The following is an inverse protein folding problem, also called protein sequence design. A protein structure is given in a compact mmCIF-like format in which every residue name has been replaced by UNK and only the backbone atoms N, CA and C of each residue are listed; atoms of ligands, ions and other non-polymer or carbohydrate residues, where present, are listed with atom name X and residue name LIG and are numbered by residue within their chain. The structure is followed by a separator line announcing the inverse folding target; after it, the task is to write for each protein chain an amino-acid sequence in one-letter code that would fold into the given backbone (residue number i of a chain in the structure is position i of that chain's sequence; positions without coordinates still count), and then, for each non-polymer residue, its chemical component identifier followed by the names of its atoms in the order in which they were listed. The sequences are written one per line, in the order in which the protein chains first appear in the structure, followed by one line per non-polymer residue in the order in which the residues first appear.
data_IF_564936954553
#
_entry.id   IF_564936954553
#
_cell.length_a   1.000
_cell.length_b   1.000
_cell.length_c   1.000
_cell.angle_alpha   90.00
_cell.angle_beta   90.00
_cell.angle_gamma   90.00
#
_symmetry.space_group_name_H-M   'P 1'
#
loop_
_entity.id
_entity.type
_entity.pdbx_description
1 polymer ?
#
# COMPACT_ATOMS: atom_id res chain seq x y z
N UNK A 1 2.67 -19.45 -9.68
CA UNK A 1 2.29 -20.96 -9.87
C UNK A 1 3.84 -21.33 -9.91
N UNK A 2 4.81 -20.88 -10.94
CA UNK A 2 5.74 -21.56 -11.62
C UNK A 2 6.74 -22.21 -10.12
N UNK A 3 7.23 -21.45 -9.45
CA UNK A 3 7.96 -20.93 -8.15
C UNK A 3 7.34 -22.07 -6.71
N UNK A 4 6.02 -22.02 -7.06
CA UNK A 4 5.71 -23.03 -5.58
C UNK A 4 5.88 -24.39 -6.57
N UNK A 5 5.45 -24.66 -7.62
CA UNK A 5 5.63 -26.11 -8.55
C UNK A 5 7.08 -26.56 -8.35
N UNK A 6 8.19 -25.68 -8.74
CA UNK A 6 9.81 -25.65 -8.53
C UNK A 6 9.78 -25.85 -7.20
N UNK A 7 9.27 -25.67 -6.61
CA UNK A 7 9.74 -26.10 -5.10
C UNK A 7 9.46 -27.50 -4.43
N UNK A 8 8.36 -27.91 -5.25
CA UNK A 8 7.81 -29.54 -4.70
C UNK A 8 9.18 -30.52 -4.68
N UNK A 9 8.75 -31.16 -3.89
CA UNK A 9 9.90 -32.33 -3.39
C UNK A 9 11.06 -31.80 -3.06
N UNK A 10 11.29 -30.55 -2.89
CA UNK A 10 12.66 -29.60 -2.40
C UNK A 10 12.94 -29.15 -1.19
N UNK A 11 11.61 -28.65 -0.18
CA UNK A 11 11.30 -28.16 1.09
C UNK A 11 9.82 -28.68 1.66
N UNK A 12 10.20 -28.46 2.67
CA UNK A 12 8.95 -29.52 3.68
C UNK A 12 7.76 -28.19 3.42
N UNK A 13 7.69 -26.80 3.43
CA UNK A 13 7.14 -26.16 3.60
C UNK A 13 7.35 -24.75 2.97
N UNK A 14 6.19 -23.94 2.28
CA UNK A 14 6.81 -22.49 0.85
C UNK A 14 6.14 -21.55 1.90
N UNK A 15 6.82 -20.24 2.17
CA UNK A 15 6.10 -19.20 2.15
C UNK A 15 6.02 -18.10 1.38
N UNK A 16 5.40 -17.88 0.54
CA UNK A 16 4.34 -16.83 -0.20
C UNK A 16 4.53 -15.57 0.91
N UNK A 17 5.41 -14.92 0.06
CA UNK A 17 5.36 -13.46 0.84
C UNK A 17 5.19 -12.48 -0.01
N UNK A 18 4.34 -11.80 0.09
CA UNK A 18 4.13 -10.29 -1.03
C UNK A 18 3.47 -8.90 -0.17
N UNK A 19 3.67 -7.91 -1.18
CA UNK A 19 2.86 -6.64 -0.11
C UNK A 19 1.40 -6.40 -0.76
N UNK A 20 0.72 -5.73 -0.04
CA UNK A 20 -1.03 -6.05 -0.59
C UNK A 20 -0.51 -4.67 -1.31
N UNK A 21 -0.67 -3.79 -1.39
CA UNK A 21 -0.25 -2.35 -2.28
C UNK A 21 1.17 -2.69 -2.20
N UNK A 22 1.75 -1.72 -3.54
CA UNK A 22 3.22 -1.74 -3.99
C UNK A 22 3.18 -0.49 -3.35
N UNK A 23 4.54 0.13 -2.93
CA UNK A 23 4.41 1.39 -2.04
C UNK A 23 5.01 2.37 -3.41
N UNK A 24 5.76 1.82 -4.28
CA UNK A 24 5.65 2.92 -4.94
C UNK A 24 4.95 3.07 -6.77
N UNK A 25 4.35 1.89 -7.06
CA UNK A 25 3.14 1.99 -7.92
C UNK A 25 1.58 2.07 -7.68
N UNK A 26 1.70 2.00 -6.22
CA UNK A 26 -0.09 2.16 -6.04
C UNK A 26 -0.96 0.99 -6.61
N UNK A 27 -0.20 -0.02 -6.99
CA UNK A 27 -1.15 -1.21 -7.67
C UNK A 27 -1.10 -2.40 -6.30
N UNK A 28 -1.56 -3.16 -6.72
CA UNK A 28 -2.24 -4.34 -5.66
C UNK A 28 -1.81 -5.90 -5.87
N UNK A 29 -1.01 -6.30 -5.05
CA UNK A 29 -1.48 -7.70 -5.41
C UNK A 29 -2.26 -8.87 -5.46
N UNK A 30 -2.86 -9.79 -6.50
CA UNK A 30 -4.07 -10.49 -6.85
C UNK A 30 -4.43 -11.17 -5.15
N UNK A 31 -4.57 -10.68 -4.20
CA UNK A 31 -4.47 -11.86 -3.33
C UNK A 31 -5.62 -12.97 -2.91
N UNK A 32 -6.52 -13.16 -4.22
CA UNK A 32 -8.04 -14.08 -4.06
C UNK A 32 -7.55 -15.35 -4.91
N UNK A 33 -6.14 -14.51 -6.24
CA UNK A 33 -5.74 -15.64 -7.18
C UNK A 33 -4.10 -16.51 -6.70
N UNK A 34 -3.18 -15.61 -5.64
CA UNK A 34 -2.51 -16.10 -4.67
C UNK A 34 -2.85 -17.18 -3.77
N UNK A 35 -3.56 -16.63 -3.08
CA UNK A 35 -4.34 -17.63 -2.09
C UNK A 35 -4.88 -19.27 -2.50
N UNK A 36 -5.95 -18.58 -3.56
CA UNK A 36 -6.40 -19.94 -4.47
C UNK A 36 -5.09 -20.87 -5.07
N UNK A 37 -3.75 -20.10 -5.33
CA UNK A 37 -2.80 -21.35 -5.93
C UNK A 37 -2.21 -21.88 -4.50
N UNK A 38 -2.20 -20.97 -3.37
CA UNK A 38 -1.43 -21.12 -2.04
C UNK A 38 -2.41 -22.60 -1.57
N UNK A 39 -3.90 -22.54 -1.57
CA UNK A 39 -4.57 -24.13 -1.61
C UNK A 39 -4.46 -24.73 -2.10
N UNK A 40 -4.47 -24.59 -3.33
CA UNK A 40 -4.38 -25.91 -4.77
C UNK A 40 -3.23 -26.26 -4.45
N UNK A 41 -2.21 -26.02 -4.16
CA UNK A 41 -0.54 -26.20 -3.42
C UNK A 41 -0.07 -27.09 -2.32
N UNK A 42 -0.98 -27.23 -1.37
CA UNK A 42 -0.79 -26.83 0.27
C UNK A 42 -0.30 -28.37 0.46
N UNK A 43 -1.30 -29.58 -0.11
CA UNK A 43 -1.01 -30.44 0.06
C UNK A 43 0.19 -31.47 -0.49
N UNK A 44 0.87 -30.68 -1.51
CA UNK A 44 2.27 -30.95 -2.29
C UNK A 44 3.16 -30.90 -1.09
N UNK A 45 2.97 -29.96 0.06
CA UNK A 45 4.04 -29.79 1.16
C UNK A 45 4.18 -30.36 2.57
N UNK A 46 4.67 -31.12 3.39
CA UNK A 46 4.43 -31.44 4.55
C UNK A 46 4.33 -31.19 5.61
N UNK A 47 4.39 -29.56 5.24
CA UNK A 47 4.07 -28.88 6.11
C UNK A 47 3.37 -27.48 5.91
N UNK A 48 2.32 -27.34 4.80
CA UNK A 48 1.70 -26.81 3.67
C UNK A 48 2.61 -25.66 3.29
N UNK A 49 1.88 -24.71 2.89
CA UNK A 49 1.97 -23.27 2.39
C UNK A 49 1.46 -22.24 3.03
N UNK A 50 1.99 -21.44 3.12
CA UNK A 50 1.82 -20.18 4.36
C UNK A 50 2.02 -18.55 3.58
N UNK A 51 0.74 -17.83 3.43
CA UNK A 51 0.61 -16.63 2.37
C UNK A 51 0.83 -15.85 3.82
N UNK A 52 1.67 -15.09 3.46
CA UNK A 52 2.73 -13.95 4.21
C UNK A 52 1.99 -12.71 3.62
N UNK A 53 1.22 -11.64 3.84
CA UNK A 53 1.54 -10.42 3.56
C UNK A 53 1.57 -9.26 4.48
N UNK A 54 2.13 -8.03 4.01
CA UNK A 54 2.31 -6.40 4.51
C UNK A 54 1.51 -5.55 3.70
N UNK A 55 0.42 -5.38 4.39
CA UNK A 55 -0.51 -4.20 3.84
C UNK A 55 -0.77 -3.51 4.79
N UNK A 56 0.22 -2.63 4.92
CA UNK A 56 0.67 -1.57 5.63
C UNK A 56 0.44 -0.23 4.71
N UNK A 57 0.46 -0.37 3.47
CA UNK A 57 -0.32 0.44 2.66
C UNK A 57 -1.71 0.58 2.36
N UNK A 58 -2.43 -1.17 2.58
CA UNK A 58 -3.93 -0.97 2.04
C UNK A 58 -4.53 -0.66 3.44
N UNK A 59 -4.49 -1.22 5.00
CA UNK A 59 -5.33 -1.18 5.61
C UNK A 59 -5.02 0.87 6.29
N UNK A 60 -6.58 0.97 6.13
CA UNK A 60 -7.35 2.39 6.98
C UNK A 60 -6.90 3.14 5.71
N UNK A 61 -7.27 2.74 4.40
CA UNK A 61 -6.68 3.85 3.27
C UNK A 61 -7.67 2.86 1.85
N UNK A 62 -7.32 1.64 2.01
CA UNK A 62 -8.08 0.71 0.35
C UNK A 62 -9.16 -0.58 1.62
N UNK A 63 -10.05 -0.80 0.51
CA UNK A 63 -11.04 -1.60 0.59
C UNK A 63 -11.86 -0.98 0.36
N UNK A 64 -13.47 -1.50 1.00
CA UNK A 64 -14.59 -1.13 0.97
C UNK A 64 -14.82 -0.56 2.63
N UNK A 65 -14.28 -0.97 3.19
CA UNK A 65 -14.48 -0.52 4.74
C UNK A 65 -13.06 -0.15 4.76
N UNK A 66 -12.19 -0.34 4.52
CA UNK A 66 -10.76 0.09 5.15
C UNK A 66 -9.54 -1.04 5.41
N UNK A 67 -10.26 -1.91 5.61
CA UNK A 67 -9.89 -3.39 5.81
C UNK A 67 -8.85 -3.73 4.83
N UNK A 68 -8.50 -2.97 4.34
CA UNK A 68 -6.89 -2.99 2.96
C UNK A 68 -7.28 -3.94 1.77
N UNK A 69 -6.42 -4.82 1.47
CA UNK A 69 -6.01 -5.48 0.14
C UNK A 69 -6.97 -6.62 0.31
N UNK A 70 -6.60 -7.34 1.65
CA UNK A 70 -7.31 -8.59 1.92
C UNK A 70 -9.16 -8.24 1.30
N UNK A 71 -9.13 -7.22 1.45
CA UNK A 71 -11.35 -6.61 1.95
C UNK A 71 -10.88 -6.78 0.44
N UNK A 72 -10.34 -5.57 -0.18
CA UNK A 72 -10.62 -5.64 -1.79
C UNK A 72 -10.56 -6.38 -2.83
N UNK A 73 -9.94 -7.74 -2.46
CA UNK A 73 -9.13 -8.63 -3.31
C UNK A 73 -10.29 -10.29 -3.04
N UNK A 74 -11.39 -10.10 -1.57
CA UNK A 74 -12.05 -11.06 -1.30
C UNK A 74 -11.06 -12.00 -1.10
N UNK A 75 -10.01 -11.80 -0.42
CA UNK A 75 -8.83 -12.92 0.45
C UNK A 75 -9.25 -12.72 1.64
N UNK A 76 -10.06 -12.06 2.49
CA UNK A 76 -10.95 -12.14 4.04
C UNK A 76 -10.69 -13.51 4.37
N UNK A 77 -9.83 -13.79 5.74
CA UNK A 77 -9.77 -15.38 6.09
C UNK A 77 -8.83 -16.49 5.39
N UNK A 78 -8.16 -15.62 4.38
CA UNK A 78 -7.28 -16.74 3.48
C UNK A 78 -5.70 -16.47 3.57
N UNK A 79 -5.30 -15.36 4.33
CA UNK A 79 -4.27 -14.91 4.37
C UNK A 79 -4.04 -15.13 5.83
N UNK A 80 -2.18 -16.47 6.10
CA UNK A 80 -2.22 -16.57 7.14
C UNK A 80 -1.68 -15.46 8.09
N UNK A 81 -1.12 -14.61 7.38
CA UNK A 81 -0.24 -13.79 8.21
C UNK A 81 -0.32 -12.51 7.99
N UNK A 82 -1.08 -11.50 8.36
CA UNK A 82 -0.88 -9.99 7.98
C UNK A 82 0.10 -9.12 8.70
N UNK A 83 0.49 -8.26 7.92
CA UNK A 83 1.48 -7.50 8.68
C UNK A 83 0.79 -5.77 8.47
N UNK A 84 0.47 -5.00 9.69
CA UNK A 84 0.31 -3.80 9.00
C UNK A 84 1.04 -2.93 10.18
N UNK A 85 1.49 -1.69 9.34
CA UNK A 85 1.99 -0.57 10.53
C UNK A 85 0.98 0.73 10.68
N UNK A 86 1.40 0.91 12.17
CA UNK A 86 0.55 1.87 12.45
C UNK A 86 0.68 3.74 12.32
N UNK A 87 2.00 3.52 11.17
CA UNK A 87 2.57 5.03 11.11
C UNK A 87 2.39 5.52 9.72
N UNK A 88 1.20 5.13 9.21
CA UNK A 88 0.49 5.35 7.55
C UNK A 88 -0.82 5.80 7.97
N UNK A 89 -1.76 4.82 7.88
CA UNK A 89 -3.07 5.54 7.90
C UNK A 89 -3.92 5.38 9.56
N UNK A 90 -3.43 4.78 10.36
CA UNK A 90 -3.41 5.03 12.15
C UNK A 90 -2.60 6.55 12.67
N UNK A 91 -2.00 6.83 11.76
CA UNK A 91 -0.48 8.01 12.39
C UNK A 91 -0.25 7.84 13.33
N UNK A 92 0.17 6.93 14.00
CA UNK A 92 0.97 6.85 15.19
C UNK A 92 2.40 5.51 14.98
N UNK A 93 3.20 5.49 15.72
CA UNK A 93 4.39 4.75 15.79
C UNK A 93 4.11 3.15 16.11
N UNK A 94 4.47 2.51 15.26
CA UNK A 94 4.43 0.95 15.59
C UNK A 94 3.69 0.34 14.49
N UNK A 95 3.48 -1.16 14.46
CA UNK A 95 3.00 -2.01 13.83
C UNK A 95 2.10 -2.96 14.58
N UNK A 96 1.77 -4.17 14.01
CA UNK A 96 1.20 -5.41 14.15
C UNK A 96 1.50 -6.66 13.64
N UNK A 97 1.02 -7.67 13.65
CA UNK A 97 1.13 -9.19 13.08
C UNK A 97 0.32 -9.41 13.56
N UNK A 98 -1.17 -9.89 12.65
CA UNK A 98 -2.44 -10.58 12.62
C UNK A 98 -2.10 -12.02 12.18
N UNK A 99 -2.14 -12.80 13.16
CA UNK A 99 -2.03 -14.22 12.97
C UNK A 99 -2.75 -15.36 14.03
N UNK A 100 -2.55 -16.91 13.58
CA UNK A 100 -2.92 -17.87 14.53
C UNK A 100 -2.04 -17.49 16.00
N UNK A 101 -2.63 -18.23 16.74
CA UNK A 101 -2.19 -17.50 18.34
C UNK A 101 -0.83 -18.71 18.07
N UNK A 102 -0.84 -19.91 17.76
CA UNK A 102 0.74 -20.57 17.53
C UNK A 102 1.85 -19.38 16.54
N UNK A 103 1.41 -18.89 15.77
CA UNK A 103 2.66 -18.42 15.05
C UNK A 103 2.94 -17.02 15.85
N UNK A 104 1.96 -16.39 16.62
CA UNK A 104 1.96 -15.25 17.87
C UNK A 104 2.75 -15.52 18.86
N UNK A 105 2.71 -16.98 19.55
CA UNK A 105 3.70 -17.81 20.19
C UNK A 105 5.13 -17.76 19.82
N UNK A 106 4.96 -18.04 18.62
CA UNK A 106 6.60 -18.51 17.99
C UNK A 106 6.97 -17.41 17.98
N UNK A 107 6.53 -16.16 17.33
CA UNK A 107 7.28 -14.79 17.36
C UNK A 107 7.51 -14.15 18.70
N UNK A 108 6.50 -14.42 19.53
CA UNK A 108 7.51 -13.91 20.98
C UNK A 108 8.92 -14.45 21.09
N UNK A 109 9.17 -15.84 20.77
CA UNK A 109 9.54 -16.40 21.97
C UNK A 109 11.25 -16.50 20.70
N UNK A 110 10.76 -16.31 19.42
CA UNK A 110 12.19 -16.54 18.10
C UNK A 110 11.88 -15.02 17.04
N UNK A 111 11.22 -14.06 17.71
CA UNK A 111 11.66 -12.97 16.50
C UNK A 111 12.71 -11.85 16.98
N UNK A 112 13.89 -11.89 16.71
CA UNK A 112 14.89 -10.74 17.41
C UNK A 112 14.38 -9.28 17.34
N UNK A 113 13.73 -8.92 16.43
CA UNK A 113 13.50 -7.65 16.29
C UNK A 113 12.21 -7.20 17.48
N UNK A 114 11.27 -8.38 17.69
CA UNK A 114 10.51 -7.98 19.01
C UNK A 114 10.99 -8.15 20.18
N UNK A 115 12.00 -9.55 20.36
CA UNK A 115 12.59 -9.58 21.65
C UNK A 115 13.61 -8.63 22.10
N UNK A 116 14.25 -7.75 21.14
CA UNK A 116 15.55 -6.83 21.57
C UNK A 116 15.20 -5.23 21.04
N UNK A 117 13.51 -5.18 20.74
CA UNK A 117 13.12 -3.80 20.64
C UNK A 117 12.71 -3.57 21.83
N UNK A 118 12.27 -1.76 21.68
CA UNK A 118 10.88 -1.81 22.69
C UNK A 118 9.87 -2.26 22.17
N UNK A 119 8.37 -1.58 23.29
CA UNK A 119 7.66 -1.49 23.10
C UNK A 119 6.93 -0.27 22.39
N UNK A 120 5.76 -0.20 21.74
CA UNK A 120 4.90 1.70 21.53
C UNK A 120 4.73 1.60 22.93
N UNK A 121 4.61 3.20 22.83
CA UNK A 121 4.28 3.55 24.37
C UNK A 121 2.66 3.35 24.28
N UNK A 122 2.54 3.53 25.41
CA UNK A 122 1.06 3.76 26.37
C UNK A 122 0.17 5.01 25.52
N UNK A 123 0.88 6.09 25.02
CA UNK A 123 0.33 7.17 23.70
C UNK A 123 0.02 6.62 22.86
N UNK A 124 0.96 5.96 22.12
CA UNK A 124 0.69 5.21 20.64
C UNK A 124 -0.36 4.68 20.27
N UNK A 125 -0.34 3.52 21.93
CA UNK A 125 -1.94 2.69 21.58
C UNK A 125 -2.89 3.22 21.71
N UNK A 126 -3.14 4.07 22.37
CA UNK A 126 -4.13 4.72 22.51
C UNK A 126 -4.64 5.60 21.40
N UNK A 127 -3.44 6.19 20.52
CA UNK A 127 -3.56 6.60 19.53
C UNK A 127 -4.22 5.82 18.55
N UNK A 128 -3.42 4.65 18.45
CA UNK A 128 -3.64 3.93 17.26
C UNK A 128 -5.42 3.02 18.04
N UNK A 129 -5.69 2.76 19.18
CA UNK A 129 -7.01 2.49 19.26
C UNK A 129 -8.11 3.49 19.14
N UNK A 130 -7.96 4.74 19.30
CA UNK A 130 -8.54 6.01 18.67
C UNK A 130 -8.77 6.00 16.97
N UNK A 131 -7.78 5.87 16.30
CA UNK A 131 -7.50 5.96 14.94
C UNK A 131 -8.31 4.06 14.34
N UNK A 132 -8.28 3.31 14.99
CA UNK A 132 -9.17 2.24 14.65
C UNK A 132 -10.90 2.31 14.93
N UNK A 133 -11.37 3.23 16.16
CA UNK A 133 -12.51 3.50 16.61
C UNK A 133 -12.76 4.41 15.29
N UNK A 134 -12.19 5.40 14.93
CA UNK A 134 -12.58 6.21 14.06
C UNK A 134 -13.03 5.47 12.13
N UNK A 135 -11.95 4.40 12.06
CA UNK A 135 -11.84 3.98 10.91
C UNK A 135 -12.60 3.09 10.76
N UNK A 136 -13.63 2.19 11.87
CA UNK A 136 -14.92 1.11 11.79
C UNK A 136 -15.83 2.27 12.05
N UNK A 137 -16.18 2.95 11.85
CA UNK A 137 -16.90 4.00 12.53
C UNK A 137 -17.83 4.64 11.01
N UNK A 138 -19.17 5.04 11.24
CA UNK A 138 -19.79 5.68 9.81
C UNK A 138 -19.11 6.96 9.52
N UNK A 139 -18.27 7.76 10.33
CA UNK A 139 -17.56 8.92 9.95
C UNK A 139 -16.45 8.12 9.31
N UNK A 140 -15.46 7.37 9.95
CA UNK A 140 -14.36 6.48 8.46
C UNK A 140 -14.99 6.62 7.51
N UNK A 141 -15.99 5.78 7.09
CA UNK A 141 -16.42 5.28 5.96
C UNK A 141 -16.92 6.72 5.37
N UNK A 142 -17.03 7.70 5.59
CA UNK A 142 -17.46 9.05 5.26
C UNK A 142 -15.76 9.45 4.54
N UNK A 143 -14.95 9.67 5.33
CA UNK A 143 -13.59 10.08 5.15
C UNK A 143 -13.07 8.90 3.72
N UNK A 144 -13.21 7.58 3.77
CA UNK A 144 -13.14 6.77 2.89
C UNK A 144 -13.58 7.03 1.76
N UNK A 145 -14.67 7.60 2.02
CA UNK A 145 -15.62 8.13 0.38
C UNK A 145 -15.03 9.01 -0.35
N UNK A 146 -14.69 9.85 0.79
CA UNK A 146 -14.05 11.56 0.14
C UNK A 146 -12.50 11.16 -0.18
N UNK A 147 -11.79 10.18 0.44
CA UNK A 147 -10.23 9.85 -0.39
C UNK A 147 -10.63 8.73 -1.56
N UNK A 148 -11.52 8.19 -1.71
CA UNK A 148 -11.82 7.74 -2.96
C UNK A 148 -12.47 8.83 -4.05
N UNK A 149 -13.09 9.63 -3.61
CA UNK A 149 -13.62 10.22 -4.98
C UNK A 149 -12.11 11.44 -5.20
N UNK A 150 -11.30 12.20 -4.42
CA UNK A 150 -10.27 12.87 -5.03
C UNK A 150 -8.86 12.24 -5.69
N UNK A 151 -9.11 11.54 -4.98
CA UNK A 151 -7.93 10.15 -5.25
C UNK A 151 -8.98 10.04 -6.85
N UNK A 152 -9.81 9.49 -7.41
CA UNK A 152 -9.80 9.15 -8.59
C UNK A 152 -10.40 10.65 -9.58
N UNK A 153 -10.98 11.84 -8.98
CA UNK A 153 -10.89 13.11 -9.90
C UNK A 153 -9.24 13.61 -10.06
N UNK A 154 -8.22 13.26 -9.13
CA UNK A 154 -6.93 13.41 -9.47
C UNK A 154 -6.48 13.11 -10.72
N UNK A 155 -6.54 11.32 -10.67
CA UNK A 155 -6.09 10.30 -11.67
C UNK A 155 -6.86 10.66 -13.22
N UNK A 156 -8.21 11.13 -12.85
CA UNK A 156 -9.10 11.07 -14.20
C UNK A 156 -8.29 12.48 -14.67
N UNK A 157 -8.43 13.53 -14.31
CA UNK A 157 -7.26 14.91 -14.25
C UNK A 157 -6.15 14.38 -14.87
N UNK A 158 -4.90 13.79 -13.90
CA UNK A 158 -4.18 13.57 -15.09
C UNK A 158 -4.09 13.02 -16.47
N UNK A 159 -5.13 11.87 -16.30
CA UNK A 159 -4.89 11.44 -17.89
C UNK A 159 -5.49 12.23 -19.14
N UNK A 160 -6.79 13.42 -18.58
CA UNK A 160 -7.06 13.85 -19.12
C UNK A 160 -6.23 15.20 -19.45
N UNK A 161 -5.16 15.87 -18.75
CA UNK A 161 -4.31 16.49 -19.09
C UNK A 161 -2.87 15.64 -19.80
N UNK A 162 -3.22 14.70 -20.06
CA UNK A 162 -2.41 13.69 -20.95
C UNK A 162 -0.92 13.25 -20.37
N UNK A 163 -1.01 13.17 -19.44
CA UNK A 163 -0.07 12.54 -18.46
C UNK A 163 -0.36 10.60 -18.51
N UNK A 164 0.76 10.58 -18.44
CA UNK A 164 0.85 8.83 -18.40
C UNK A 164 0.32 8.11 -16.61
N UNK A 165 -0.28 7.72 -16.25
CA UNK A 165 -0.70 6.92 -14.37
C UNK A 165 -0.87 5.45 -14.65
N UNK A 166 -0.50 4.73 -13.96
CA UNK A 166 -0.85 3.49 -13.77
C UNK A 166 -2.02 2.73 -13.45
N UNK A 167 -3.15 1.93 -13.70
CA UNK A 167 -4.11 1.28 -13.03
C UNK A 167 -4.29 1.54 -11.73
N UNK A 168 -5.28 1.14 -11.19
CA UNK A 168 -5.19 0.85 -9.62
C UNK A 168 -6.58 2.37 -9.42
N UNK A 169 -6.89 2.10 -7.71
CA UNK A 169 -7.64 3.04 -7.10
C UNK A 169 -7.40 3.35 -5.77
N UNK A 170 -6.12 2.86 -5.91
CA UNK A 170 -5.01 3.37 -4.24
C UNK A 170 -4.77 4.91 -5.09
N UNK A 171 -4.75 5.36 -2.97
CA UNK A 171 -4.45 6.91 -2.61
C UNK A 171 -3.27 7.10 -3.08
N UNK A 172 -2.21 6.10 -3.58
CA UNK A 172 -0.81 6.16 -4.25
C UNK A 172 -1.14 6.42 -6.34
N UNK A 173 -0.72 7.27 -6.66
CA UNK A 173 -0.83 7.74 -7.71
C UNK A 173 0.25 8.20 -8.17
N UNK A 174 0.97 7.50 -9.14
CA UNK A 174 2.20 7.61 -9.91
C UNK A 174 2.03 8.65 -11.16
N UNK A 175 2.11 9.24 -11.28
CA UNK A 175 2.76 9.81 -13.11
C UNK A 175 4.04 9.48 -13.29
N UNK A 176 3.73 8.88 -14.37
CA UNK A 176 5.39 8.03 -15.00
C UNK A 176 5.72 9.30 -15.71
N UNK A 177 6.82 9.11 -15.81
CA UNK A 177 7.66 10.64 -16.64
C UNK A 177 8.96 9.81 -17.41
N UNK A 178 8.97 8.78 -17.21
CA UNK A 178 10.14 8.01 -17.71
C UNK A 178 11.61 8.49 -17.63
N UNK A 179 12.03 9.74 -17.23
CA UNK A 179 12.91 10.56 -17.59
C UNK A 179 13.75 11.04 -16.54
N UNK A 180 14.89 10.84 -16.03
CA UNK A 180 15.58 11.46 -14.90
C UNK A 180 15.86 12.96 -14.84
N UNK A 181 15.94 13.44 -15.88
CA UNK A 181 16.53 14.94 -16.34
C UNK A 181 14.72 15.33 -16.18
N UNK A 182 14.16 15.00 -16.75
CA UNK A 182 12.27 15.45 -16.80
C UNK A 182 12.00 15.80 -15.20
N UNK A 183 11.88 14.48 -14.62
CA UNK A 183 11.49 14.33 -13.58
C UNK A 183 12.02 15.04 -12.43
N UNK A 184 13.31 15.26 -12.18
CA UNK A 184 13.96 16.42 -11.90
C UNK A 184 13.45 17.58 -11.93
N UNK A 185 13.34 18.40 -12.97
CA UNK A 185 13.34 19.12 -13.68
C UNK A 185 11.46 19.43 -13.25
N UNK A 186 10.35 18.43 -13.49
CA UNK A 186 9.24 18.43 -13.03
C UNK A 186 8.94 18.82 -11.09
N UNK A 187 9.58 18.34 -10.54
CA UNK A 187 9.61 18.07 -9.11
C UNK A 187 9.87 18.95 -8.72
N UNK A 188 11.21 19.70 -8.96
CA UNK A 188 11.36 21.45 -9.26
C UNK A 188 10.40 22.38 -9.42
N UNK A 189 9.87 21.99 -10.27
CA UNK A 189 9.19 23.26 -11.23
C UNK A 189 7.69 23.16 -10.14
N UNK A 190 7.08 21.49 -9.41
CA UNK A 190 5.98 21.58 -8.38
C UNK A 190 6.41 22.94 -7.52
N UNK A 191 8.13 22.30 -6.60
CA UNK A 191 7.77 22.57 -5.36
C UNK A 191 7.76 24.14 -5.47
N UNK A 192 8.28 24.95 -6.89
CA UNK A 192 8.09 26.45 -7.08
C UNK A 192 6.43 27.14 -7.19
N UNK A 193 5.77 26.14 -7.48
CA UNK A 193 4.19 26.34 -7.34
C UNK A 193 3.71 25.87 -6.08
N UNK A 194 4.30 25.55 -4.88
CA UNK A 194 3.66 25.28 -3.54
C UNK A 194 3.23 23.30 -3.35
N UNK A 195 3.60 22.69 -4.72
CA UNK A 195 3.01 21.51 -4.42
C UNK A 195 4.13 20.65 -4.13
N UNK A 196 4.57 19.83 -2.69
CA UNK A 196 5.32 19.34 -2.17
C UNK A 196 5.08 17.97 -2.64
N UNK A 197 5.97 17.15 -4.11
CA UNK A 197 5.60 15.78 -4.24
C UNK A 197 7.23 14.93 -4.47
N UNK A 198 7.12 13.61 -4.19
CA UNK A 198 8.60 13.03 -4.31
C UNK A 198 8.41 12.26 -5.72
N UNK A 199 9.44 13.03 -6.79
CA UNK A 199 10.14 11.96 -7.35
C UNK A 199 11.03 10.74 -7.40
N UNK A 200 11.00 9.70 -7.91
CA UNK A 200 11.60 8.41 -7.78
C UNK A 200 12.34 7.95 -8.91
N UNK A 201 13.75 7.72 -8.99
CA UNK A 201 14.62 7.68 -9.82
C UNK A 201 15.11 6.60 -9.24
N UNK A 202 16.27 5.67 -10.52
CA UNK A 202 17.08 4.97 -10.05
C UNK A 202 17.72 5.43 -8.78
N UNK A 203 18.53 4.54 -7.82
CA UNK A 203 17.96 2.78 -7.95
C UNK A 203 16.80 2.50 -7.51
N UNK A 204 16.02 3.76 -6.95
CA UNK A 204 14.43 3.72 -6.23
C UNK A 204 13.61 2.76 -7.60
N UNK A 205 14.14 3.44 -8.05
CA UNK A 205 13.03 2.38 -9.24
C UNK A 205 13.62 2.20 -10.85
N UNK A 206 13.27 1.46 -11.12
CA UNK A 206 14.59 0.80 -12.88
C UNK A 206 14.36 1.99 -13.26
N UNK A 207 15.48 2.29 -14.19
CA UNK A 207 15.67 3.05 -15.21
C UNK A 207 14.36 3.09 -16.59
N UNK A 208 13.87 4.06 -16.74
CA UNK A 208 12.82 4.35 -17.83
C UNK A 208 11.14 3.91 -16.79
N UNK A 209 11.17 3.91 -15.51
CA UNK A 209 9.83 3.69 -14.69
C UNK A 209 10.38 4.69 -13.81
N UNK A 210 10.59 6.16 -14.14
CA UNK A 210 11.20 7.10 -13.38
C UNK A 210 9.65 7.91 -13.14
N UNK A 211 9.04 8.37 -11.85
CA UNK A 211 7.83 8.89 -11.92
C UNK A 211 7.84 9.66 -10.86
N UNK A 212 6.84 10.68 -10.64
CA UNK A 212 6.07 11.46 -9.14
C UNK A 212 5.37 10.98 -8.82
N UNK A 213 5.50 10.19 -7.79
CA UNK A 213 4.77 9.66 -6.63
C UNK A 213 3.78 10.59 -6.21
N UNK A 214 2.28 10.86 -6.28
CA UNK A 214 1.43 11.70 -5.58
C UNK A 214 1.08 10.46 -4.23
N UNK A 215 0.63 11.28 -3.32
CA UNK A 215 0.20 10.37 -2.36
C UNK A 215 -1.20 11.65 -1.64
N UNK A 216 -2.41 11.41 -2.26
CA UNK A 216 -3.63 11.78 -2.11
C UNK A 216 -3.59 11.24 -0.70
N UNK A 217 -4.66 12.65 0.11
CA UNK A 217 -5.23 12.66 1.56
C UNK A 217 -6.79 12.75 1.60
N UNK A 218 -6.67 11.78 2.69
CA UNK A 218 -8.62 12.58 2.89
C UNK A 218 -8.62 14.08 3.68
N UNK A 219 -7.65 14.72 3.80
CA UNK A 219 -7.44 16.15 4.35
C UNK A 219 -7.76 17.00 2.57
N UNK A 220 -7.16 16.40 1.86
CA UNK A 220 -7.29 17.02 0.43
C UNK A 220 -8.62 17.45 0.08
N UNK A 221 -8.93 18.75 -0.17
CA UNK A 221 -10.22 19.19 -0.70
C UNK A 221 -10.43 18.51 -2.63
N UNK A 222 -11.21 19.37 -3.17
CA UNK A 222 -11.09 19.16 -4.26
C UNK A 222 -10.47 20.20 -5.11
N UNK A 223 -10.62 21.14 -4.09
CA UNK A 223 -10.10 22.76 -4.59
C UNK A 223 -8.70 22.43 -5.03
N UNK A 224 -7.68 21.51 -3.86
CA UNK A 224 -6.13 21.26 -3.91
C UNK A 224 -6.34 20.60 -4.86
N UNK A 225 -6.87 19.57 -5.14
CA UNK A 225 -6.71 18.65 -6.47
C UNK A 225 -6.53 19.30 -7.89
N UNK A 226 -7.68 20.17 -8.14
CA UNK A 226 -7.84 21.22 -9.07
C UNK A 226 -6.48 21.85 -9.43
N UNK A 227 -6.04 22.59 -7.93
CA UNK A 227 -4.99 23.57 -8.45
C UNK A 227 -3.74 22.73 -8.55
N UNK A 228 -3.33 21.36 -8.30
CA UNK A 228 -2.09 20.34 -8.39
C UNK A 228 -2.64 20.39 -10.42
N UNK A 229 -4.27 19.96 -10.52
CA UNK A 229 -4.03 19.59 -11.95
C UNK A 229 -3.32 20.58 -12.92
N UNK A 230 -4.02 22.36 -12.68
CA UNK A 230 -3.86 23.29 -13.42
C UNK A 230 -2.46 23.75 -13.22
N UNK A 231 -1.67 23.37 -12.37
CA UNK A 231 -0.20 23.28 -12.28
C UNK A 231 0.45 22.63 -13.28
N UNK A 232 0.05 21.27 -13.34
CA UNK A 232 0.51 20.34 -14.51
C UNK A 232 0.13 20.61 -15.72
N UNK A 233 -0.94 21.09 -16.00
CA UNK A 233 -1.35 21.31 -17.31
C UNK A 233 -0.63 22.32 -17.73
N UNK A 234 -0.07 23.53 -17.28
CA UNK A 234 0.47 24.56 -17.22
C UNK A 234 1.83 24.32 -17.37
N UNK A 235 2.64 23.20 -17.06
CA UNK A 235 3.48 22.57 -17.19
C UNK A 235 4.15 22.42 -18.50
N UNK A 236 2.98 21.50 -18.86
CA UNK A 236 2.72 20.42 -20.36
C UNK A 236 2.87 21.77 -21.60
N UNK A 237 2.05 22.79 -21.76
CA UNK A 237 1.84 24.18 -22.37
C UNK A 237 3.51 24.94 -22.33
N UNK A 238 4.38 23.97 -21.56
CA UNK A 238 5.94 25.32 -21.67
C UNK A 238 6.60 24.58 -22.58
#
# INVERSE_FOLDING_TARGET
EEQIQASIGKCNRVLVITDGIFSMRGDHAPLDVIAGLCEKYDDKFQEGILLFVDDSHGIGAFGKTGRGTVEYTNAMGKVDVLVGTLGKSFGTNGGFVATTAQIVEYLHQKAPTYIYSNPISPGEAAGAMKALEIIDSPEGLKILEHLRKVTKMFKDGLIAAGYETLPGEHPVVPLMVRDTAKNIALVKYLQEQGVLATGLSFPVVPRGDEEIRFQISASHTEADIQQVLDILKAYKNK
#
